data_IF_770505603090
#
_entry.id   IF_770505603090
#
_cell.length_a   1.000
_cell.length_b   1.000
_cell.length_c   1.000
_cell.angle_alpha   90.00
_cell.angle_beta   90.00
_cell.angle_gamma   90.00
#
_symmetry.space_group_name_H-M   'P 1'
#
loop_
_entity.id
_entity.type
_entity.pdbx_description
1 polymer ?
#
# COMPACT_ATOMS: atom_id res chain seq x y z
N UNK A 1 5.12 3.16 28.39
CA UNK A 1 5.79 3.49 26.91
C UNK A 1 6.76 3.69 26.32
N UNK A 2 7.56 3.20 25.73
CA UNK A 2 8.59 3.41 25.43
C UNK A 2 8.88 5.09 24.44
N UNK A 3 10.36 5.49 24.54
CA UNK A 3 10.67 6.58 24.08
C UNK A 3 10.67 7.05 22.50
N UNK A 4 10.05 5.71 21.99
CA UNK A 4 10.20 6.04 20.42
C UNK A 4 8.99 5.57 19.92
N UNK A 5 7.86 6.27 20.28
CA UNK A 5 6.31 6.00 19.63
C UNK A 5 6.33 7.59 19.90
N UNK A 6 5.84 7.90 18.61
CA UNK A 6 5.34 9.42 18.09
C UNK A 6 4.20 9.84 19.35
N UNK A 7 4.76 10.83 20.24
CA UNK A 7 3.87 11.58 21.28
C UNK A 7 2.64 12.81 20.82
N UNK A 8 2.82 12.90 19.75
CA UNK A 8 1.55 13.89 19.23
C UNK A 8 1.96 14.71 17.93
N UNK A 9 1.24 14.96 16.79
CA UNK A 9 1.05 15.98 15.46
C UNK A 9 2.26 16.94 16.15
N UNK A 10 2.35 17.54 16.85
CA UNK A 10 3.16 19.13 17.51
C UNK A 10 4.67 18.10 17.86
N UNK A 11 4.48 16.80 18.48
CA UNK A 11 6.28 17.04 19.07
C UNK A 11 7.07 15.96 18.04
N UNK A 12 6.21 15.45 16.66
CA UNK A 12 6.29 14.18 15.59
C UNK A 12 6.05 14.26 14.79
N UNK A 13 5.75 15.59 13.87
CA UNK A 13 4.54 15.53 12.78
C UNK A 13 5.28 14.77 11.55
N UNK A 14 6.19 14.14 11.72
CA UNK A 14 6.79 13.54 10.34
C UNK A 14 6.70 12.03 10.57
N UNK A 15 5.88 11.47 11.64
CA UNK A 15 5.52 10.29 12.39
C UNK A 15 4.29 9.73 13.07
N UNK A 16 3.23 11.25 12.63
CA UNK A 16 2.22 11.76 13.54
C UNK A 16 1.08 11.21 11.84
N UNK A 17 0.08 10.67 12.28
CA UNK A 17 -0.81 10.57 11.37
C UNK A 17 -1.23 11.50 10.68
N UNK A 18 -1.85 11.51 9.89
CA UNK A 18 -2.64 12.85 9.30
C UNK A 18 -4.14 12.86 10.09
N UNK A 19 -4.57 13.87 10.75
CA UNK A 19 -5.89 13.85 11.23
C UNK A 19 -6.96 14.83 10.52
N UNK A 20 -6.74 15.11 9.17
CA UNK A 20 -7.74 15.97 8.75
C UNK A 20 -8.98 15.36 8.94
N UNK A 21 -9.85 16.41 9.28
CA UNK A 21 -11.21 15.74 9.13
C UNK A 21 -11.82 16.32 7.92
N UNK A 22 -12.26 15.16 7.16
CA UNK A 22 -12.86 15.04 5.82
C UNK A 22 -14.58 15.21 6.20
N UNK A 23 -14.95 15.72 5.46
CA UNK A 23 -16.72 15.72 5.56
C UNK A 23 -16.84 14.15 3.80
N UNK A 24 -18.14 13.90 3.92
CA UNK A 24 -18.41 12.88 3.10
C UNK A 24 -17.83 13.42 1.91
N UNK A 25 -17.73 12.59 1.04
CA UNK A 25 -17.35 12.40 -0.50
C UNK A 25 -15.90 13.50 -1.25
N UNK A 26 -15.58 13.64 0.55
CA UNK A 26 -14.11 14.72 -0.11
C UNK A 26 -12.82 13.81 -0.54
N UNK A 27 -12.49 14.17 -1.08
CA UNK A 27 -10.92 13.01 -1.61
C UNK A 27 -9.99 14.28 -0.72
N UNK A 28 -8.97 13.43 0.12
CA UNK A 28 -7.55 14.48 0.47
C UNK A 28 -6.48 13.52 0.08
N UNK A 29 -5.36 14.43 -0.28
CA UNK A 29 -4.23 13.99 -0.92
C UNK A 29 -3.38 14.01 0.37
N UNK A 30 -2.48 13.15 1.17
CA UNK A 30 -1.52 12.77 1.79
C UNK A 30 -0.57 14.03 1.84
N UNK A 31 -0.21 14.63 3.14
CA UNK A 31 1.32 15.49 3.47
C UNK A 31 2.40 14.49 4.27
N UNK A 32 2.92 15.14 3.74
CA UNK A 32 4.58 14.75 4.94
C UNK A 32 4.96 12.73 3.94
N UNK A 33 5.27 12.09 4.58
CA UNK A 33 5.75 11.14 4.26
C UNK A 33 4.99 10.10 3.33
N UNK A 34 3.46 10.46 3.69
CA UNK A 34 2.88 9.44 2.63
C UNK A 34 2.68 10.34 1.08
N UNK A 35 3.08 11.39 1.21
CA UNK A 35 2.66 12.17 0.29
C UNK A 35 3.58 11.86 -1.52
N UNK A 36 4.89 10.65 -1.07
CA UNK A 36 5.52 10.32 -2.02
C UNK A 36 4.41 8.95 -2.67
N UNK A 37 3.43 8.66 -1.77
CA UNK A 37 2.96 6.86 -2.30
C UNK A 37 2.31 7.46 -3.40
N UNK A 38 1.66 6.23 -4.20
CA UNK A 38 0.89 5.94 -5.03
C UNK A 38 -0.08 6.50 -4.52
N UNK A 39 -1.47 7.33 -5.46
CA UNK A 39 -3.02 7.61 -4.87
C UNK A 39 -3.84 5.85 -5.09
N UNK A 40 -5.07 5.83 -4.30
CA UNK A 40 -5.59 4.59 -4.67
C UNK A 40 -6.06 4.13 -6.07
N UNK A 41 -6.21 4.62 -7.29
CA UNK A 41 -6.62 4.52 -8.37
C UNK A 41 -5.02 4.22 -8.85
N UNK A 42 -4.02 4.88 -8.92
CA UNK A 42 -2.79 3.73 -9.27
C UNK A 42 -2.38 2.83 -8.97
N UNK A 43 -2.54 2.59 -7.18
CA UNK A 43 -2.56 1.23 -6.59
C UNK A 43 -3.44 0.10 -7.40
N UNK A 44 -4.85 0.83 -7.57
CA UNK A 44 -5.92 -0.12 -8.66
C UNK A 44 -4.84 -0.51 -10.05
N UNK A 45 -4.25 0.48 -10.72
CA UNK A 45 -3.66 0.45 -12.06
C UNK A 45 -2.78 -1.31 -11.55
N UNK A 46 -1.60 -0.83 -10.52
CA UNK A 46 -0.59 -1.87 -10.32
C UNK A 46 -1.45 -3.32 -10.14
N UNK A 47 -2.13 -3.26 -9.49
CA UNK A 47 -2.70 -4.63 -9.12
C UNK A 47 -3.95 -5.24 -9.78
N UNK A 48 -3.98 -4.60 -11.26
CA UNK A 48 -4.76 -5.15 -11.80
C UNK A 48 -4.38 -5.12 -13.51
N UNK A 49 -3.59 -4.17 -13.70
CA UNK A 49 -2.61 -4.31 -15.17
C UNK A 49 -1.25 -4.42 -14.90
N UNK A 50 -0.75 -4.29 -13.60
CA UNK A 50 0.42 -4.63 -13.40
C UNK A 50 1.11 -6.11 -13.37
N UNK A 51 0.49 -7.54 -14.09
CA UNK A 51 0.70 -8.13 -14.07
C UNK A 51 1.57 -9.11 -12.99
N UNK A 52 1.13 -9.15 -11.09
CA UNK A 52 1.98 -9.24 -9.73
C UNK A 52 2.49 -10.48 -10.43
N UNK A 53 3.43 -10.49 -9.50
CA UNK A 53 4.66 -11.53 -9.59
C UNK A 53 5.12 -12.06 -8.01
N UNK A 54 4.81 -13.16 -7.58
CA UNK A 54 5.27 -13.25 -6.55
C UNK A 54 6.18 -14.19 -6.28
N UNK A 55 7.58 -13.58 -5.98
CA UNK A 55 9.07 -14.19 -5.74
C UNK A 55 9.20 -14.19 -4.32
N UNK A 56 9.15 -15.33 -3.72
CA UNK A 56 9.25 -15.86 -2.47
C UNK A 56 10.66 -16.36 -2.36
N UNK A 57 11.96 -15.96 -3.61
CA UNK A 57 12.82 -16.42 -3.13
C UNK A 57 13.92 -14.55 -3.24
N UNK A 58 13.62 -13.91 -3.84
CA UNK A 58 14.07 -12.75 -3.82
C UNK A 58 14.65 -11.75 -2.24
N UNK A 59 15.77 -11.81 -2.17
CA UNK A 59 16.29 -11.05 -0.86
C UNK A 59 15.91 -9.62 -0.69
N UNK A 60 15.83 -9.11 0.96
CA UNK A 60 15.67 -8.02 0.76
C UNK A 60 16.21 -7.73 2.50
N UNK A 61 16.35 -6.48 2.41
CA UNK A 61 17.05 -5.96 3.95
C UNK A 61 16.17 -5.11 4.65
N UNK A 62 15.45 -5.57 6.09
CA UNK A 62 14.80 -4.27 6.48
C UNK A 62 15.40 -4.72 8.22
N UNK A 63 14.98 -3.53 8.86
CA UNK A 63 15.21 -3.14 10.29
C UNK A 63 16.64 -3.96 10.81
N UNK A 64 17.61 -4.58 9.84
CA UNK A 64 18.75 -4.79 10.36
C UNK A 64 18.72 -6.55 10.22
N UNK A 65 17.77 -6.99 9.89
CA UNK A 65 17.26 -8.82 9.45
C UNK A 65 17.53 -8.79 7.55
N UNK A 66 18.17 -9.50 7.47
CA UNK A 66 17.89 -10.09 6.23
C UNK A 66 16.88 -11.09 5.67
N UNK A 67 15.96 -10.76 4.85
CA UNK A 67 14.88 -11.92 4.79
C UNK A 67 14.63 -12.44 3.02
N UNK A 68 13.67 -13.04 3.03
CA UNK A 68 13.71 -12.97 1.33
C UNK A 68 11.85 -13.16 0.85
N UNK A 69 11.22 -12.48 -0.22
CA UNK A 69 9.66 -12.82 -0.31
C UNK A 69 9.13 -11.10 -0.61
N UNK A 70 7.99 -11.75 -1.93
CA UNK A 70 7.57 -10.17 -2.06
C UNK A 70 7.16 -10.32 -3.19
N UNK A 71 6.16 -8.89 -3.53
CA UNK A 71 5.68 -9.25 -5.14
C UNK A 71 6.63 -7.93 -5.94
N UNK A 72 6.60 -8.26 -7.23
CA UNK A 72 6.74 -7.40 -8.60
C UNK A 72 5.26 -7.51 -9.28
N UNK A 73 5.47 -5.75 -9.54
CA UNK A 73 4.34 -4.83 -10.52
C UNK A 73 5.29 -4.42 -11.36
N UNK A 74 4.24 -4.13 -12.75
CA UNK A 74 5.01 -3.78 -14.17
C UNK A 74 4.92 -2.02 -13.44
N UNK A 75 6.13 -1.30 -14.12
CA UNK A 75 6.59 0.02 -13.92
C UNK A 75 5.23 0.95 -14.19
N UNK A 76 5.16 1.87 -13.94
CA UNK A 76 4.21 2.84 -14.26
C UNK A 76 4.34 3.16 -15.92
N UNK A 77 5.19 3.48 -16.61
CA UNK A 77 5.14 3.76 -17.72
C UNK A 77 4.80 2.73 -18.82
N UNK A 78 5.62 1.46 -18.02
CA UNK A 78 4.40 -0.13 -19.13
C UNK A 78 3.34 0.04 -18.77
N UNK A 79 2.55 0.17 -17.51
CA UNK A 79 1.28 -0.39 -17.88
C UNK A 79 0.56 0.91 -18.52
N UNK A 80 1.10 2.50 -18.46
CA UNK A 80 0.47 3.55 -19.01
C UNK A 80 0.83 3.26 -20.89
N UNK A 81 1.99 2.69 -21.12
CA UNK A 81 2.10 2.60 -22.41
C UNK A 81 1.17 1.32 -22.87
N UNK A 82 1.04 0.29 -22.06
CA UNK A 82 0.38 -0.84 -22.83
C UNK A 82 -1.59 -0.47 -22.68
N UNK A 83 -1.84 0.55 -22.13
CA UNK A 83 -3.39 1.15 -21.75
C UNK A 83 -3.32 2.20 -22.42
N UNK A 84 -2.51 2.70 -22.79
CA UNK A 84 -2.86 4.28 -23.68
C UNK A 84 -3.39 5.30 -23.03
N UNK A 85 -2.35 5.36 -21.71
CA UNK A 85 -2.65 6.44 -20.39
C UNK A 85 -1.90 7.68 -20.61
N UNK A 86 -2.16 8.87 -19.91
CA UNK A 86 -1.19 9.73 -19.40
C UNK A 86 -1.73 9.18 -18.12
N UNK A 87 -0.29 10.23 -17.54
CA UNK A 87 0.02 10.26 -15.76
C UNK A 87 -1.23 10.86 -15.09
N UNK A 88 -1.93 11.65 -16.03
CA UNK A 88 -3.49 12.45 -15.42
C UNK A 88 -3.84 11.71 -15.43
N UNK A 89 -4.33 11.02 -16.38
CA UNK A 89 -5.70 9.73 -16.31
C UNK A 89 -5.01 8.37 -15.83
N UNK A 90 -4.42 8.06 -15.82
CA UNK A 90 -4.05 6.87 -14.43
C UNK A 90 -4.22 7.30 -12.67
N UNK A 91 -3.73 8.38 -12.52
CA UNK A 91 -4.39 9.02 -10.97
C UNK A 91 -5.57 9.61 -11.00
N UNK A 92 -6.18 9.96 -12.29
CA UNK A 92 -7.66 10.17 -12.37
C UNK A 92 -8.70 8.30 -11.61
N UNK A 93 -8.47 8.00 -12.04
CA UNK A 93 -9.59 6.66 -12.27
C UNK A 93 -9.26 5.37 -12.40
N UNK A 94 -9.88 4.37 -12.16
CA UNK A 94 -9.26 2.73 -12.78
C UNK A 94 -10.41 2.20 -13.01
N UNK A 95 -11.07 1.89 -14.25
CA UNK A 95 -12.38 1.27 -14.48
C UNK A 95 -13.20 2.22 -14.43
N UNK A 96 -12.91 3.34 -14.91
CA UNK A 96 -14.12 4.47 -15.10
C UNK A 96 -14.53 4.81 -13.49
N UNK A 97 -14.18 4.50 -12.46
CA UNK A 97 -14.18 4.75 -11.29
C UNK A 97 -13.06 5.46 -10.54
N UNK A 98 -13.30 6.94 -9.86
CA UNK A 98 -12.22 7.23 -8.93
C UNK A 98 -12.61 6.81 -7.66
N UNK A 99 -11.54 5.96 -6.79
CA UNK A 99 -11.71 5.70 -5.63
C UNK A 99 -11.59 6.36 -4.49
N UNK A 100 -10.81 7.39 -5.06
CA UNK A 100 -10.11 8.84 -3.83
C UNK A 100 -11.42 9.21 -3.22
N UNK A 101 -13.10 9.67 -3.35
CA UNK A 101 -13.83 9.90 -2.62
C UNK A 101 -14.47 8.85 -2.30
N UNK A 102 -14.10 8.03 -2.24
CA UNK A 102 -14.95 6.54 -2.77
C UNK A 102 -15.16 6.16 -0.99
N UNK A 103 -16.90 5.62 -1.28
CA UNK A 103 -17.13 5.38 0.52
C UNK A 103 -17.70 3.81 0.63
N UNK A 104 -17.03 2.48 0.57
CA UNK A 104 -17.83 2.05 0.85
C UNK A 104 -18.94 1.83 2.15
N UNK A 105 -19.88 1.47 1.71
CA UNK A 105 -21.07 1.23 3.20
C UNK A 105 -20.76 0.28 4.19
N UNK A 106 -19.51 -0.86 4.01
CA UNK A 106 -19.19 -1.42 4.71
C UNK A 106 -17.94 -1.37 5.56
N UNK A 107 -17.37 -1.76 6.65
CA UNK A 107 -16.21 -2.29 7.19
C UNK A 107 -14.98 -2.66 6.65
N UNK A 108 -15.35 -3.32 5.79
CA UNK A 108 -14.72 -4.28 5.11
C UNK A 108 -14.41 -4.14 3.49
N UNK A 109 -14.15 -2.88 3.00
CA UNK A 109 -14.00 -2.70 1.42
C UNK A 109 -12.59 -3.28 1.24
N UNK A 110 -12.76 -4.06 0.13
CA UNK A 110 -11.49 -4.19 -0.92
C UNK A 110 -11.51 -4.60 -2.03
N UNK A 111 -10.21 -4.22 -2.71
CA UNK A 111 -10.59 -4.29 -4.30
C UNK A 111 -9.14 -5.42 -4.65
N UNK A 112 -9.72 -6.69 -4.87
CA UNK A 112 -8.92 -7.86 -4.75
C UNK A 112 -8.34 -8.43 -6.51
N UNK A 113 -7.17 -8.88 -6.14
CA UNK A 113 -6.73 -9.71 -7.49
C UNK A 113 -5.92 -10.84 -6.74
N UNK A 114 -6.05 -11.87 -7.47
CA UNK A 114 -6.13 -13.40 -7.21
C UNK A 114 -4.91 -13.93 -8.53
N UNK A 115 -5.35 -13.40 -9.41
CA UNK A 115 -4.17 -13.48 -10.73
C UNK A 115 -2.81 -13.51 -10.47
N UNK A 116 -2.34 -14.08 -9.67
CA UNK A 116 -0.60 -13.80 -9.41
C UNK A 116 0.15 -14.73 -9.75
N UNK A 117 1.07 -14.50 -10.93
CA UNK A 117 2.26 -15.59 -11.08
C UNK A 117 3.61 -15.74 -10.44
N UNK A 118 3.27 -16.79 -10.31
CA UNK A 118 4.83 -17.39 -9.19
C UNK A 118 6.38 -16.88 -9.90
N UNK A 119 6.80 -16.77 -8.82
CA UNK A 119 8.69 -16.31 -9.77
C UNK A 119 8.32 -15.03 -10.04
N UNK A 120 9.84 -14.57 -10.54
CA UNK A 120 10.57 -13.34 -11.01
C UNK A 120 9.59 -13.01 -12.21
N UNK A 121 9.14 -12.05 -12.71
CA UNK A 121 8.90 -11.70 -14.00
C UNK A 121 9.86 -12.03 -14.93
N UNK A 122 9.91 -12.49 -16.52
CA UNK A 122 10.88 -12.66 -17.42
C UNK A 122 11.51 -11.06 -17.75
N UNK A 123 10.99 -10.33 -17.85
CA UNK A 123 11.67 -8.57 -18.32
C UNK A 123 11.48 -8.19 -16.74
N UNK A 124 12.50 -7.97 -16.13
CA UNK A 124 12.69 -7.66 -14.90
C UNK A 124 12.91 -6.00 -14.67
N UNK A 125 13.22 -5.76 -15.69
CA UNK A 125 13.42 -4.45 -16.30
C UNK A 125 12.24 -3.36 -16.40
N UNK A 126 11.02 -3.88 -16.77
CA UNK A 126 9.74 -3.71 -16.75
C UNK A 126 9.27 -3.27 -15.72
N UNK A 127 9.65 -3.84 -14.77
CA UNK A 127 9.00 -4.21 -13.12
C UNK A 127 9.88 -3.25 -12.05
N UNK A 128 8.86 -3.11 -10.91
CA UNK A 128 9.25 -2.76 -9.69
C UNK A 128 9.18 -3.74 -8.56
N UNK A 129 10.22 -3.89 -7.56
CA UNK A 129 9.88 -5.35 -6.54
C UNK A 129 9.33 -4.39 -5.03
N UNK A 130 8.35 -4.80 -4.65
CA UNK A 130 7.67 -4.36 -3.04
C UNK A 130 8.08 -5.85 -2.59
N UNK A 131 9.25 -5.30 -1.17
CA UNK A 131 9.37 -6.65 -0.25
C UNK A 131 8.23 -6.87 0.71
N UNK A 132 8.03 -8.25 1.29
CA UNK A 132 6.72 -8.33 2.05
C UNK A 132 6.99 -8.21 2.92
N UNK A 133 7.30 -6.62 3.87
CA UNK A 133 7.83 -6.25 4.86
C UNK A 133 6.72 -6.17 5.88
N UNK A 134 5.62 -5.79 5.87
CA UNK A 134 4.35 -5.83 7.32
C UNK A 134 4.08 -4.77 7.51
N UNK A 135 3.69 -4.52 8.64
CA UNK A 135 3.22 -3.28 9.07
C UNK A 135 3.76 -3.72 11.09
N UNK A 136 3.52 -2.34 11.80
CA UNK A 136 3.59 -2.39 13.07
C UNK A 136 1.99 -1.70 13.24
N UNK A 137 1.54 -2.46 14.66
CA UNK A 137 0.19 -1.76 15.31
C UNK A 137 0.27 -2.44 16.92
N UNK A 138 0.19 -1.13 17.87
CA UNK A 138 0.12 -1.28 19.04
C UNK A 138 2.01 -1.91 19.68
N UNK A 139 2.52 -1.34 19.02
CA UNK A 139 3.69 -1.67 19.26
C UNK A 139 4.52 -2.83 19.04
N UNK A 140 3.92 -3.77 18.71
CA UNK A 140 4.07 -5.51 17.64
C UNK A 140 4.15 -5.07 16.30
N UNK A 141 5.68 -5.66 15.65
CA UNK A 141 5.45 -5.75 14.34
C UNK A 141 4.80 -7.28 13.37
N UNK A 142 4.16 -7.22 12.89
CA UNK A 142 3.12 -8.09 11.87
C UNK A 142 3.62 -8.30 10.54
N UNK A 143 4.50 -9.55 10.23
CA UNK A 143 4.67 -9.54 8.58
C UNK A 143 3.84 -10.75 8.55
N UNK A 144 2.45 -10.94 8.70
CA UNK A 144 1.56 -12.33 7.85
C UNK A 144 0.33 -11.72 8.80
N UNK A 145 -1.05 -12.73 8.68
CA UNK A 145 -2.24 -12.00 9.11
C UNK A 145 -2.21 -12.75 10.08
N UNK A 146 -1.82 -11.33 11.09
CA UNK A 146 -2.43 -11.56 12.53
C UNK A 146 -1.71 -12.37 13.16
N UNK A 147 -0.26 -13.26 12.88
CA UNK A 147 0.66 -13.77 13.67
C UNK A 147 1.80 -12.76 13.92
N UNK A 148 1.45 -12.75 15.65
CA UNK A 148 2.76 -12.57 15.73
C UNK A 148 4.21 -12.91 15.51
N UNK A 149 5.03 -12.19 15.00
CA UNK A 149 6.38 -12.43 15.01
C UNK A 149 7.08 -12.14 13.82
N UNK A 150 7.96 -12.87 13.46
CA UNK A 150 9.65 -12.46 12.79
C UNK A 150 9.17 -13.38 11.67
N UNK A 151 7.99 -13.73 10.76
CA UNK A 151 8.01 -14.13 9.23
C UNK A 151 8.03 -13.13 8.09
N UNK A 152 8.97 -12.40 8.79
CA UNK A 152 9.22 -11.20 7.34
C UNK A 152 9.05 -12.51 5.74
N UNK A 153 8.57 -11.68 4.87
CA UNK A 153 8.70 -12.24 3.49
C UNK A 153 7.10 -12.85 3.20
N UNK A 154 6.14 -12.85 4.36
CA UNK A 154 5.01 -13.46 4.21
C UNK A 154 3.87 -12.51 3.81
N UNK A 155 4.22 -11.07 3.65
CA UNK A 155 3.06 -10.19 4.17
C UNK A 155 3.30 -8.83 3.54
N UNK A 156 3.13 -8.00 2.64
CA UNK A 156 3.49 -6.76 2.04
C UNK A 156 2.53 -5.79 2.73
N UNK A 157 2.70 -4.64 3.01
CA UNK A 157 1.45 -3.54 3.36
C UNK A 157 2.21 -2.42 3.38
N UNK A 158 1.57 -0.96 2.60
CA UNK A 158 1.66 0.09 2.35
C UNK A 158 0.80 1.17 1.76
N UNK A 159 1.23 2.04 2.59
CA UNK A 159 0.28 3.11 2.73
C UNK A 159 -0.05 3.87 1.22
N UNK A 160 -0.98 4.29 1.01
CA UNK A 160 -1.30 5.06 -0.49
C UNK A 160 -1.08 7.05 0.28
N UNK A 161 -1.29 7.40 -0.90
CA UNK A 161 -1.83 8.68 -0.63
C UNK A 161 -3.11 8.95 -0.28
N UNK A 162 -3.83 8.35 -0.22
CA UNK A 162 -5.50 8.34 -0.74
C UNK A 162 -5.65 8.42 0.83
N UNK A 163 -6.34 9.15 1.29
CA UNK A 163 -7.57 8.72 2.43
C UNK A 163 -8.99 8.31 2.43
N UNK A 164 -9.35 7.54 3.45
CA UNK A 164 -10.59 7.10 3.36
C UNK A 164 -11.17 7.77 4.70
N UNK A 165 -12.67 7.92 4.59
CA UNK A 165 -13.05 8.68 5.22
C UNK A 165 -14.21 7.98 6.08
N UNK A 166 -14.17 6.34 6.17
CA UNK A 166 -14.69 5.51 6.58
C UNK A 166 -14.38 5.70 8.16
N UNK A 167 -15.44 5.36 9.28
CA UNK A 167 -16.14 5.13 10.70
C UNK A 167 -14.70 6.42 11.25
N UNK A 168 -15.21 7.90 10.70
CA UNK A 168 -15.08 9.00 11.12
C UNK A 168 -13.71 9.46 11.14
N UNK A 169 -13.01 9.46 9.82
CA UNK A 169 -11.62 9.46 9.53
C UNK A 169 -10.45 8.90 10.65
N UNK A 170 -10.82 7.54 10.50
CA UNK A 170 -10.00 6.68 11.27
C UNK A 170 -8.78 5.59 10.35
N UNK A 171 -9.18 5.73 8.94
CA UNK A 171 -8.88 4.68 8.48
C UNK A 171 -8.41 5.34 7.27
N UNK A 172 -7.55 4.76 6.46
CA UNK A 172 -6.51 5.38 4.93
C UNK A 172 -6.53 3.65 4.32
N UNK A 173 -6.19 4.36 2.59
CA UNK A 173 -6.17 2.36 2.05
C UNK A 173 -4.71 2.91 2.09
N UNK A 174 -4.68 1.22 1.97
CA UNK A 174 -3.22 0.74 1.70
C UNK A 174 -3.72 -0.46 1.04
N UNK A 175 -2.38 -0.67 -0.18
CA UNK A 175 -1.90 -2.04 -0.54
C UNK A 175 -1.77 -2.54 0.35
N UNK A 176 -2.22 -3.80 0.02
CA UNK A 176 -1.38 -5.52 0.59
C UNK A 176 -1.55 -6.67 0.00
N UNK A 177 -0.57 -7.41 0.35
CA UNK A 177 0.03 -8.57 -0.86
C UNK A 177 0.09 -9.22 0.31
N UNK A 178 0.30 -11.13 -0.15
CA UNK A 178 1.03 -12.13 -0.07
C UNK A 178 0.98 -13.10 -1.26
N UNK A 179 1.44 -13.98 -1.08
CA UNK A 179 1.44 -15.28 -2.45
C UNK A 179 0.16 -15.37 -3.43
N UNK A 180 -0.90 -15.54 -2.67
CA UNK A 180 -1.69 -15.81 -3.54
C UNK A 180 -3.01 -14.43 -3.36
N UNK A 181 -2.21 -13.38 -3.04
CA UNK A 181 -3.47 -12.03 -3.15
C UNK A 181 -2.53 -10.78 -2.92
N UNK A 182 -3.61 -9.70 -3.84
CA UNK A 182 -2.91 -8.69 -3.46
C UNK A 182 -3.64 -7.96 -3.98
N UNK A 183 -4.52 -7.03 -2.53
CA UNK A 183 -5.69 -5.78 -2.86
C UNK A 183 -5.42 -4.61 -2.57
N UNK A 184 -5.98 -3.29 -2.22
CA UNK A 184 -6.45 -2.46 -1.72
C UNK A 184 -7.68 -2.92 -0.67
N UNK A 185 -7.17 -2.44 0.55
CA UNK A 185 -7.76 -2.55 2.06
C UNK A 185 -7.89 -1.36 2.56
N UNK A 186 -8.89 -1.22 3.57
CA UNK A 186 -8.79 0.02 4.34
C UNK A 186 -8.46 -0.30 5.57
N UNK A 187 -7.38 0.13 6.48
CA UNK A 187 -7.31 0.19 7.22
C UNK A 187 -6.85 1.60 8.47
N UNK A 188 -6.85 1.01 9.82
CA UNK A 188 -7.24 2.20 10.93
C UNK A 188 -5.61 2.68 10.40
N UNK A 189 -5.33 3.92 10.71
CA UNK A 189 -4.13 5.20 10.50
C UNK A 189 -3.43 5.03 11.72
N UNK A 190 -4.12 4.29 12.59
CA UNK A 190 -2.45 3.68 13.94
C UNK A 190 -1.69 2.53 13.68
N UNK A 191 -2.22 2.05 12.51
CA UNK A 191 -1.35 1.26 11.59
C UNK A 191 0.15 1.77 11.20
N UNK A 192 1.27 1.27 11.38
CA UNK A 192 2.49 1.83 10.77
C UNK A 192 2.61 0.42 9.74
N UNK A 193 2.30 1.12 8.80
CA UNK A 193 2.82 0.16 7.36
C UNK A 193 3.60 1.47 6.12
N UNK A 194 4.36 0.70 5.65
CA UNK A 194 5.31 1.68 4.93
C UNK A 194 4.75 2.69 4.14
N UNK A 195 5.78 3.78 4.19
CA UNK A 195 5.54 4.99 2.89
C UNK A 195 6.47 4.92 2.55
N UNK A 196 6.72 4.70 1.17
CA UNK A 196 7.39 4.93 0.08
C UNK A 196 6.73 5.17 -1.71
N UNK A 197 7.80 5.54 -2.00
CA UNK A 197 7.37 5.91 -3.89
C UNK A 197 7.85 4.18 -4.17
N UNK A 198 6.93 3.99 -4.80
CA UNK A 198 7.26 2.40 -5.84
C UNK A 198 8.36 2.38 -6.75
N UNK A 199 8.40 3.53 -7.58
CA UNK A 199 9.46 3.74 -8.53
C UNK A 199 9.29 5.29 -8.71
#
# INVERSE_FOLDING_TARGET
SGTHYPKSKTADPMRWYNDVNLSSGQSYTATGKAAVCPNVNEMAWYIFKGAPHWDGDKLFSFAGHLSKGGMWFKKKAVIMSENHLTDVAMKAKYDNTDYRPYRPSISNWSLLNKSITIGAPSNVDNYFFLPAIGYFFKGKFYSGSFIQGNQNGLYGDYWTSSASNLDGNKNAYNLAFRENVVGIFVSIRLKGAMTIAFE
#
